data_IF_519975171539
#
_entry.id   IF_519975171539
#
_cell.length_a   1.000
_cell.length_b   1.000
_cell.length_c   1.000
_cell.angle_alpha   90.00
_cell.angle_beta   90.00
_cell.angle_gamma   90.00
#
_symmetry.space_group_name_H-M   'P 1'
#
loop_
_entity.id
_entity.type
_entity.pdbx_description
1 polymer ?
#
# COMPACT_ATOMS: atom_id res chain seq x y z
N UNK A 1 -9.32 1.31 -14.76
CA UNK A 1 -10.27 1.04 -14.19
C UNK A 1 -11.12 2.05 -15.04
N UNK A 2 -12.91 1.90 -15.06
CA UNK A 2 -13.72 2.58 -15.34
C UNK A 2 -14.04 3.74 -15.43
N UNK A 3 -14.76 4.11 -13.58
CA UNK A 3 -14.53 5.03 -12.77
C UNK A 3 -13.66 5.42 -12.13
N UNK A 4 -13.01 6.69 -11.57
CA UNK A 4 -12.07 6.68 -10.50
C UNK A 4 -12.48 6.67 -9.23
N UNK A 5 -13.74 7.00 -8.77
CA UNK A 5 -14.44 7.10 -7.61
C UNK A 5 -15.21 5.97 -7.43
N UNK A 6 -15.95 5.22 -8.05
CA UNK A 6 -16.71 3.97 -7.81
C UNK A 6 -16.56 3.49 -8.74
N UNK A 7 -15.51 2.78 -9.32
CA UNK A 7 -15.04 1.62 -10.30
C UNK A 7 -15.96 0.05 -10.24
N UNK A 8 -16.12 -0.33 -11.32
CA UNK A 8 -17.17 -1.14 -11.94
C UNK A 8 -15.93 -2.64 -12.08
N UNK A 9 -15.59 -2.06 -12.92
CA UNK A 9 -14.72 -2.48 -13.89
C UNK A 9 -12.74 -2.35 -13.64
N UNK A 10 -11.87 -3.49 -13.66
CA UNK A 10 -10.87 -3.04 -13.93
C UNK A 10 -10.19 -3.50 -13.03
N UNK A 11 -8.78 -2.90 -13.00
CA UNK A 11 -7.46 -2.75 -11.94
C UNK A 11 -7.14 -1.66 -11.77
N UNK A 12 -6.75 -0.89 -10.30
CA UNK A 12 -5.84 -0.11 -9.12
C UNK A 12 -4.89 -0.64 -9.15
N UNK A 13 -3.81 0.06 -9.05
CA UNK A 13 -2.10 -0.13 -8.68
C UNK A 13 -2.15 0.89 -8.10
N UNK A 14 -1.00 0.58 -6.92
CA UNK A 14 -0.64 1.94 -6.09
C UNK A 14 0.80 1.10 -5.94
N UNK A 15 2.08 1.72 -5.84
CA UNK A 15 3.16 1.74 -6.01
C UNK A 15 3.80 3.13 -5.18
N UNK A 16 4.05 2.13 -4.18
CA UNK A 16 4.83 3.53 -2.68
C UNK A 16 6.26 3.53 -2.69
N UNK A 17 6.92 4.33 -2.66
CA UNK A 17 8.53 4.36 -2.38
C UNK A 17 8.95 5.71 -1.91
N UNK A 18 9.77 5.00 -0.41
CA UNK A 18 10.43 6.23 0.20
C UNK A 18 11.54 5.82 0.63
N UNK A 19 12.05 6.62 0.85
CA UNK A 19 13.64 6.85 0.77
C UNK A 19 14.08 7.80 1.67
N UNK A 20 14.70 7.71 2.84
CA UNK A 20 14.74 8.53 3.88
C UNK A 20 16.52 8.35 4.15
N UNK A 21 17.22 9.73 4.73
CA UNK A 21 18.29 10.21 4.96
C UNK A 21 19.32 10.22 4.22
N UNK A 22 20.68 9.39 4.01
CA UNK A 22 21.87 10.30 3.06
C UNK A 22 22.21 11.50 3.89
N UNK A 23 23.09 12.77 2.39
CA UNK A 23 23.41 13.51 2.60
C UNK A 23 22.73 14.91 3.56
N UNK A 24 21.05 14.59 3.22
CA UNK A 24 20.82 15.58 4.08
C UNK A 24 20.28 15.74 5.92
N UNK A 25 20.98 14.44 5.94
CA UNK A 25 21.23 13.76 7.17
C UNK A 25 19.28 13.47 7.65
N UNK A 26 19.02 12.65 8.79
CA UNK A 26 18.17 11.57 9.41
C UNK A 26 18.32 10.40 9.58
N UNK A 27 17.16 9.97 9.69
CA UNK A 27 17.28 8.05 10.11
C UNK A 27 17.33 7.22 8.60
N UNK A 28 18.32 6.79 8.15
CA UNK A 28 18.44 5.89 7.33
C UNK A 28 17.51 5.10 6.61
N UNK A 29 16.24 4.87 6.05
CA UNK A 29 15.75 3.76 5.82
C UNK A 29 14.85 3.82 4.24
N UNK A 30 14.33 2.48 3.96
CA UNK A 30 13.77 2.34 2.87
C UNK A 30 12.43 1.73 3.29
N UNK A 31 11.22 2.33 2.29
CA UNK A 31 10.34 1.90 2.62
C UNK A 31 9.52 1.50 1.23
N UNK A 32 9.15 0.67 0.97
CA UNK A 32 8.13 -0.11 -0.38
C UNK A 32 6.82 -0.68 -0.43
N UNK A 33 5.75 -0.49 -1.11
CA UNK A 33 4.56 -1.00 -0.63
C UNK A 33 3.89 -0.95 -2.43
N UNK A 34 3.29 -1.76 -1.75
CA UNK A 34 2.65 -2.16 -3.44
C UNK A 34 0.67 -2.60 -2.87
N UNK A 35 -0.07 -2.28 -3.43
CA UNK A 35 -1.57 -2.04 -3.40
C UNK A 35 -2.10 -2.54 -4.47
N UNK A 36 -2.80 -3.67 -4.87
CA UNK A 36 -3.70 -3.77 -5.65
C UNK A 36 -5.11 -3.89 -5.79
N UNK A 37 -6.23 -3.46 -6.52
CA UNK A 37 -7.50 -3.81 -6.17
C UNK A 37 -8.27 -4.54 -7.73
N UNK A 38 -8.76 -5.44 -7.97
CA UNK A 38 -9.72 -6.10 -8.77
C UNK A 38 -10.88 -5.37 -8.10
N UNK A 39 -11.63 -4.84 -9.90
CA UNK A 39 -13.34 -4.86 -10.05
C UNK A 39 -13.59 -5.62 -11.09
N UNK A 40 -14.10 -6.30 -10.47
CA UNK A 40 -15.12 -7.51 -11.44
C UNK A 40 -16.74 -7.18 -10.95
N UNK A 41 -17.36 -7.07 -12.34
CA UNK A 41 -18.99 -7.49 -12.18
C UNK A 41 -19.79 -8.32 -12.22
N UNK A 42 -19.77 -9.07 -11.08
CA UNK A 42 -20.95 -9.83 -11.26
C UNK A 42 -22.22 -9.87 -11.93
N UNK A 43 -23.06 -8.99 -11.44
CA UNK A 43 -24.84 -9.05 -12.30
C UNK A 43 -25.45 -7.22 -11.82
N UNK A 44 -25.56 -6.92 -12.95
CA UNK A 44 -26.23 -5.61 -12.93
C UNK A 44 -25.42 -4.29 -11.61
N UNK A 45 -25.70 -4.39 -10.76
CA UNK A 45 -24.75 -3.24 -9.79
C UNK A 45 -23.81 -4.00 -9.28
N UNK A 46 -23.79 -4.84 -8.90
CA UNK A 46 -22.87 -5.55 -7.83
C UNK A 46 -21.57 -6.28 -8.47
N UNK A 47 -20.86 -5.58 -7.62
CA UNK A 47 -19.15 -5.71 -8.14
C UNK A 47 -18.73 -6.61 -6.91
N UNK A 48 -17.64 -7.30 -7.47
CA UNK A 48 -16.41 -8.23 -6.42
C UNK A 48 -15.42 -6.81 -6.87
N UNK A 49 -14.87 -6.89 -5.38
CA UNK A 49 -13.79 -6.30 -5.11
C UNK A 49 -12.79 -6.49 -4.11
N UNK A 50 -11.94 -7.22 -4.85
CA UNK A 50 -10.72 -7.79 -4.32
C UNK A 50 -9.29 -6.94 -4.14
N UNK A 51 -9.02 -7.05 -3.01
CA UNK A 51 -8.08 -6.12 -2.56
C UNK A 51 -6.82 -6.85 -2.63
N UNK A 52 -5.57 -6.37 -2.72
CA UNK A 52 -4.00 -7.23 -1.98
C UNK A 52 -3.28 -6.05 -1.42
N UNK A 53 -2.59 -5.99 -0.34
CA UNK A 53 -1.36 -5.14 -0.28
C UNK A 53 -0.36 -5.49 0.73
N UNK A 54 1.13 -5.47 -0.06
CA UNK A 54 2.28 -6.09 0.20
C UNK A 54 3.18 -4.79 0.46
N UNK A 55 4.31 -4.75 2.08
CA UNK A 55 4.60 -3.53 2.33
C UNK A 55 6.13 -3.93 2.91
N UNK A 56 7.21 -3.66 2.19
CA UNK A 56 8.68 -3.95 2.95
C UNK A 56 9.14 -2.50 3.31
N UNK A 57 9.86 -2.74 4.45
CA UNK A 57 10.45 -1.56 5.29
C UNK A 57 11.83 -1.96 5.94
N UNK A 58 12.75 -1.15 5.58
CA UNK A 58 13.92 -1.91 6.53
C UNK A 58 14.77 -0.67 7.09
N UNK A 59 15.60 -0.86 7.70
CA UNK A 59 17.20 0.58 8.14
C UNK A 59 18.08 0.31 6.70
N UNK A 60 18.76 1.16 6.72
CA UNK A 60 20.24 0.59 5.84
C UNK A 60 21.12 1.57 6.50
N UNK A 61 22.78 1.68 6.41
CA UNK A 61 23.46 2.28 6.70
C UNK A 61 23.80 2.33 8.33
N UNK A 62 23.69 1.42 8.77
CA UNK A 62 23.68 0.92 10.04
C UNK A 62 22.33 1.25 11.19
N UNK A 63 21.49 2.06 10.53
CA UNK A 63 20.26 2.30 11.23
C UNK A 63 19.08 1.22 10.93
N UNK A 64 18.54 1.34 12.12
CA UNK A 64 17.16 0.64 12.81
C UNK A 64 16.27 1.10 11.81
N UNK A 65 15.32 0.66 11.41
CA UNK A 65 14.31 1.07 10.69
C UNK A 65 12.71 1.43 11.90
N UNK A 66 12.70 2.95 12.56
CA UNK A 66 12.21 3.59 12.98
C UNK A 66 10.67 3.38 13.41
N UNK A 67 10.31 2.64 14.99
CA UNK A 67 8.99 2.11 15.08
C UNK A 67 7.82 3.01 14.37
N UNK A 68 7.55 3.91 14.09
CA UNK A 68 6.73 5.21 13.85
C UNK A 68 6.95 5.13 12.41
N UNK A 69 7.85 4.17 11.61
CA UNK A 69 7.91 3.63 9.88
C UNK A 69 7.49 2.55 9.52
N UNK A 70 7.35 1.74 10.62
CA UNK A 70 7.14 -0.06 10.27
C UNK A 70 5.58 0.28 9.99
N UNK A 71 5.40 -0.92 8.95
CA UNK A 71 3.93 -1.15 8.73
C UNK A 71 2.78 -1.88 9.91
N UNK A 72 1.89 -1.34 10.37
CA UNK A 72 0.78 -2.20 10.81
C UNK A 72 -0.01 -2.85 10.07
N UNK A 73 -0.57 -3.95 10.37
CA UNK A 73 -1.80 -4.45 9.83
C UNK A 73 -2.85 -4.46 11.02
N UNK A 74 -4.28 -4.23 10.64
CA UNK A 74 -5.09 -4.12 11.70
C UNK A 74 -6.15 -2.62 11.40
N UNK A 75 -7.48 -2.80 11.22
CA UNK A 75 -8.39 -1.60 11.10
C UNK A 75 -9.21 -1.56 9.62
N UNK A 76 -9.80 -0.32 9.83
CA UNK A 76 -10.70 -0.04 8.51
C UNK A 76 -10.42 0.13 7.56
N UNK A 77 -8.70 0.35 7.41
CA UNK A 77 -8.13 0.37 5.36
C UNK A 77 -6.98 -1.15 5.63
N UNK A 78 -6.67 -1.99 6.03
CA UNK A 78 -6.52 -2.88 5.86
C UNK A 78 -7.08 -4.51 6.29
N UNK A 79 -7.49 -4.49 7.39
CA UNK A 79 -7.95 -5.91 8.58
C UNK A 79 -9.13 -5.62 8.93
N UNK A 80 -10.82 -5.76 8.48
CA UNK A 80 -11.94 -5.75 9.48
C UNK A 80 -12.17 -6.71 9.97
N UNK A 81 -12.71 -7.05 11.02
CA UNK A 81 -13.19 -8.36 11.61
C UNK A 81 -14.79 -8.27 11.33
#
# INVERSE_FOLDING_TARGET
RDDFLNPSTGWRHVVRLEIAGGPLGGTNFLRSGYEITYYHPLIEKLVLAMHGEVNYADGYGGDDLPIFERYFMGGANSLRG
#
